data_IF_638606184885
#
_entry.id   IF_638606184885
#
_cell.length_a   1.000
_cell.length_b   1.000
_cell.length_c   1.000
_cell.angle_alpha   90.00
_cell.angle_beta   90.00
_cell.angle_gamma   90.00
#
_symmetry.space_group_name_H-M   'P 1'
#
loop_
_entity.id
_entity.type
_entity.pdbx_description
1 polymer ?
#
# COMPACT_ATOMS: atom_id res chain seq x y z
N UNK A 1 20.69 -8.81 21.19
CA UNK A 1 20.35 -9.46 19.83
C UNK A 1 20.63 -8.40 18.89
N UNK A 2 21.36 -9.41 18.52
CA UNK A 2 21.80 -8.98 16.76
C UNK A 2 20.36 -8.38 15.98
N UNK A 3 20.52 -6.62 16.09
CA UNK A 3 19.90 -6.41 15.16
C UNK A 3 20.16 -6.54 14.19
N UNK A 4 19.88 -7.58 13.63
CA UNK A 4 21.10 -7.80 12.08
C UNK A 4 20.07 -7.08 10.76
N UNK A 5 21.04 -6.29 9.96
CA UNK A 5 20.39 -5.46 9.13
C UNK A 5 19.90 -6.15 8.09
N UNK A 6 19.75 -7.68 8.37
CA UNK A 6 19.09 -8.19 6.88
C UNK A 6 17.45 -8.34 7.68
N UNK A 7 17.15 -8.40 8.96
CA UNK A 7 16.14 -8.43 9.43
C UNK A 7 15.65 -6.88 9.33
N UNK A 8 16.01 -5.75 9.47
CA UNK A 8 15.41 -4.17 9.25
C UNK A 8 15.54 -4.22 7.91
N UNK A 9 15.93 -4.94 6.91
CA UNK A 9 15.83 -4.45 5.53
C UNK A 9 14.57 -5.68 5.12
N UNK A 10 14.53 -6.34 5.69
CA UNK A 10 13.17 -6.96 4.99
C UNK A 10 12.24 -6.61 6.07
N UNK A 11 12.04 -5.99 6.73
CA UNK A 11 10.77 -5.67 7.72
C UNK A 11 10.62 -4.26 6.96
N UNK A 12 11.76 -3.12 6.45
CA UNK A 12 11.63 -2.24 5.70
C UNK A 12 10.87 -2.68 4.01
N UNK A 13 10.82 -3.43 3.90
CA UNK A 13 10.71 -4.34 1.98
C UNK A 13 9.10 -4.32 2.69
N UNK A 14 8.65 -4.98 3.79
CA UNK A 14 7.67 -5.24 4.08
C UNK A 14 6.51 -4.49 4.08
N UNK A 15 6.91 -3.42 4.67
CA UNK A 15 6.42 -2.03 5.44
C UNK A 15 6.16 -1.12 3.85
N UNK A 16 7.12 -1.31 2.83
CA UNK A 16 7.18 -0.65 1.80
C UNK A 16 5.86 -1.53 0.72
N UNK A 17 6.02 -2.79 0.34
CA UNK A 17 4.49 -3.55 0.21
C UNK A 17 3.72 -2.82 0.59
N UNK A 18 3.19 -2.80 2.12
CA UNK A 18 1.83 -2.55 2.74
C UNK A 18 1.85 -1.00 2.40
N UNK A 19 2.38 -0.01 2.46
CA UNK A 19 2.30 0.94 2.10
C UNK A 19 1.99 1.13 0.79
N UNK A 20 2.52 0.54 -0.32
CA UNK A 20 2.33 0.81 -1.85
C UNK A 20 0.48 0.30 -1.77
N UNK A 21 0.59 -1.18 -1.47
CA UNK A 21 -1.04 -1.54 -1.65
C UNK A 21 -2.22 -1.03 -0.95
N UNK A 22 -1.63 -0.30 0.11
CA UNK A 22 -2.64 0.36 0.91
C UNK A 22 -2.97 1.88 -0.55
N UNK A 23 -2.07 2.42 -0.93
CA UNK A 23 -1.56 3.95 -1.59
C UNK A 23 -2.91 3.31 -2.85
N UNK A 24 -2.56 2.04 -3.27
CA UNK A 24 -2.94 1.38 -4.80
C UNK A 24 -4.69 1.02 -4.30
N UNK A 25 -5.09 0.57 -3.39
CA UNK A 25 -6.30 0.68 -2.73
C UNK A 25 -7.12 1.87 -2.50
N UNK A 26 -6.81 2.53 -2.02
CA UNK A 26 -6.96 3.94 -2.06
C UNK A 26 -7.57 5.03 -3.22
N UNK A 27 -6.50 4.62 -4.07
CA UNK A 27 -6.85 5.26 -5.50
C UNK A 27 -7.56 4.20 -6.28
N UNK A 28 -7.64 3.09 -6.40
CA UNK A 28 -9.22 2.13 -6.77
C UNK A 28 -10.16 2.42 -6.13
N UNK A 29 -10.43 2.74 -4.94
CA UNK A 29 -11.43 3.38 -4.36
C UNK A 29 -11.88 4.39 -4.91
N UNK A 30 -11.26 5.20 -4.74
CA UNK A 30 -11.42 6.94 -5.28
C UNK A 30 -12.54 7.09 -7.05
N UNK A 31 -10.90 6.18 -7.87
CA UNK A 31 -11.77 5.82 -9.37
C UNK A 31 -13.27 5.40 -9.17
N UNK A 32 -13.13 4.26 -8.65
CA UNK A 32 -14.37 3.19 -8.63
C UNK A 32 -15.77 4.59 -8.34
N UNK A 33 -15.47 5.34 -7.04
CA UNK A 33 -16.60 5.86 -6.50
C UNK A 33 -16.83 7.18 -7.39
N UNK A 34 -16.20 7.35 -8.34
CA UNK A 34 -16.05 8.76 -9.28
C UNK A 34 -16.77 8.24 -10.42
N UNK A 35 -16.14 6.59 -10.86
CA UNK A 35 -17.13 5.99 -11.92
C UNK A 35 -18.46 5.86 -11.38
N UNK A 36 -18.81 5.42 -10.30
CA UNK A 36 -20.22 5.50 -10.18
C UNK A 36 -20.73 6.71 -9.90
N UNK A 37 -20.32 7.56 -9.38
CA UNK A 37 -20.80 9.25 -9.34
C UNK A 37 -21.53 9.89 -11.02
N UNK A 38 -20.23 9.08 -12.42
CA UNK A 38 -21.09 9.26 -13.32
C UNK A 38 -21.10 8.85 -13.90
N UNK A 39 -21.93 7.43 -13.64
CA UNK A 39 -22.92 6.52 -13.85
C UNK A 39 -24.42 7.04 -13.76
N UNK A 40 -24.46 7.87 -12.24
CA UNK A 40 -25.91 8.02 -12.09
C UNK A 40 -25.98 9.77 -12.82
#
# INVERSE_FOLDING_TARGET
MYLDAHVIASLALIASLIGISVGGIALLRQAMKRDASRAR
#
